data_IF_946328651829
#
_entry.id   IF_946328651829
#
_cell.length_a   1.000
_cell.length_b   1.000
_cell.length_c   1.000
_cell.angle_alpha   90.00
_cell.angle_beta   90.00
_cell.angle_gamma   90.00
#
_symmetry.space_group_name_H-M   'P 1'
#
loop_
_entity.id
_entity.type
_entity.pdbx_description
1 polymer ?
#
# COMPACT_ATOMS: atom_id res chain seq x y z
N UNK A 1 4.29 19.49 27.62
CA UNK A 1 3.75 19.06 27.12
C UNK A 1 3.87 19.32 26.68
N UNK A 2 4.31 19.12 26.10
CA UNK A 2 4.15 18.81 26.00
C UNK A 2 4.15 18.00 25.49
N UNK A 3 4.54 17.87 25.00
CA UNK A 3 3.76 17.49 24.98
C UNK A 3 3.85 16.82 23.84
N UNK A 4 3.84 16.84 23.93
CA UNK A 4 3.43 15.66 23.28
C UNK A 4 3.49 15.04 22.50
N UNK A 5 3.35 15.26 22.11
CA UNK A 5 3.13 14.88 21.75
C UNK A 5 2.74 13.72 20.79
N UNK A 6 2.70 14.35 20.46
CA UNK A 6 3.09 13.59 19.74
C UNK A 6 2.86 12.90 19.69
N UNK A 7 3.08 12.39 19.30
CA UNK A 7 2.95 11.24 18.74
C UNK A 7 2.93 11.03 18.28
N UNK A 8 2.46 11.03 18.20
CA UNK A 8 1.95 10.90 17.18
C UNK A 8 1.75 9.57 16.24
N UNK A 9 1.04 8.92 16.12
CA UNK A 9 1.09 7.71 15.50
C UNK A 9 2.23 7.74 14.21
N UNK A 10 3.40 7.37 14.30
CA UNK A 10 4.26 7.42 13.38
C UNK A 10 3.76 6.56 12.21
N UNK A 11 4.03 6.53 11.25
CA UNK A 11 4.60 5.51 10.11
C UNK A 11 2.59 4.91 9.66
N UNK A 12 1.60 5.18 10.10
CA UNK A 12 0.47 5.00 9.17
C UNK A 12 0.13 5.78 8.50
N UNK A 13 0.33 7.28 8.84
CA UNK A 13 0.01 8.23 7.64
C UNK A 13 1.36 8.59 6.93
N UNK A 14 2.19 7.97 7.25
CA UNK A 14 3.42 8.31 6.17
C UNK A 14 3.92 7.33 4.76
N UNK A 15 4.42 8.38 3.47
CA UNK A 15 4.42 7.68 2.80
C UNK A 15 5.28 6.70 2.44
N UNK A 16 5.71 5.79 1.80
CA UNK A 16 6.45 5.05 1.66
C UNK A 16 7.69 5.56 0.67
N UNK A 17 8.98 5.44 1.33
CA UNK A 17 10.14 6.09 0.42
C UNK A 17 11.06 5.81 0.07
N UNK A 18 11.76 4.69 0.98
CA UNK A 18 12.70 4.16 0.93
C UNK A 18 12.25 2.77 0.42
N UNK A 19 13.19 2.06 -0.35
CA UNK A 19 12.85 0.88 -0.83
C UNK A 19 12.99 -0.05 0.50
N UNK A 20 13.61 -0.46 1.90
CA UNK A 20 13.76 -1.08 2.14
C UNK A 20 11.98 -0.81 3.25
N UNK A 21 11.25 0.30 3.11
CA UNK A 21 10.46 0.13 3.60
C UNK A 21 8.96 -0.34 3.07
N UNK A 22 9.13 -0.30 1.30
CA UNK A 22 8.34 -1.35 0.57
C UNK A 22 8.89 -2.96 0.90
N UNK A 23 9.69 -3.74 0.93
CA UNK A 23 10.59 -4.75 1.26
C UNK A 23 9.68 -5.34 2.90
N UNK A 24 9.65 -4.54 3.63
CA UNK A 24 9.21 -4.53 5.11
C UNK A 24 7.63 -4.70 5.10
N UNK A 25 6.75 -4.06 4.05
CA UNK A 25 6.06 -4.06 4.24
C UNK A 25 4.99 -5.14 2.89
N UNK A 26 5.92 -5.92 2.19
CA UNK A 26 5.51 -7.02 1.67
C UNK A 26 4.49 -7.52 2.46
N UNK A 27 3.41 -7.84 1.62
CA UNK A 27 2.19 -9.18 2.46
C UNK A 27 1.30 -7.68 3.08
N UNK A 28 1.37 -6.66 2.71
CA UNK A 28 0.42 -5.77 3.50
C UNK A 28 0.03 -4.49 2.43
N UNK A 29 -1.58 -4.56 3.33
CA UNK A 29 -1.75 -3.73 1.95
C UNK A 29 -1.47 -2.47 1.51
N UNK A 30 -2.05 -2.05 0.69
CA UNK A 30 -0.84 -0.79 0.32
C UNK A 30 -1.72 0.06 -1.26
N UNK A 31 -1.96 1.30 -0.98
CA UNK A 31 -2.35 2.15 -1.86
C UNK A 31 -1.47 3.28 -2.57
N UNK A 32 -1.26 2.80 -3.90
CA UNK A 32 -0.38 3.88 -4.62
C UNK A 32 -0.78 4.85 -5.49
N UNK A 33 -0.81 5.96 -5.53
CA UNK A 33 -0.73 7.28 -5.81
C UNK A 33 0.21 7.13 -7.27
N UNK A 34 -0.22 7.36 -8.48
CA UNK A 34 -0.08 7.36 -9.50
C UNK A 34 0.21 8.59 -9.91
N UNK A 35 1.36 9.03 -11.11
CA UNK A 35 1.97 10.36 -11.22
C UNK A 35 0.37 10.89 -12.39
N UNK A 36 -0.03 10.01 -13.31
CA UNK A 36 -1.34 10.52 -13.79
C UNK A 36 -2.57 10.50 -13.14
N UNK A 37 -2.34 10.51 -12.01
CA UNK A 37 -3.86 10.71 -11.03
C UNK A 37 -4.71 9.58 -11.02
N UNK A 38 -4.21 8.52 -10.98
CA UNK A 38 -4.84 7.03 -11.25
C UNK A 38 -4.50 6.93 -9.18
N UNK A 39 -4.94 5.51 -9.24
CA UNK A 39 -4.85 5.20 -7.74
C UNK A 39 -4.97 3.71 -7.54
N UNK A 40 -4.35 2.52 -6.89
CA UNK A 40 -4.56 1.37 -7.30
C UNK A 40 -4.00 1.06 -6.21
N UNK A 41 -4.54 -0.01 -5.78
CA UNK A 41 -4.61 -0.87 -3.94
C UNK A 41 -4.61 -1.82 -4.09
N UNK A 42 -3.68 -2.36 -3.15
CA UNK A 42 -4.08 -4.16 -3.20
C UNK A 42 -3.29 -4.58 -2.27
N UNK A 43 -2.73 -5.87 -2.11
CA UNK A 43 -1.12 -5.99 -1.34
C UNK A 43 -0.17 -6.09 -1.85
N UNK A 44 1.17 -5.33 -1.05
CA UNK A 44 2.03 -5.68 -1.93
C UNK A 44 2.74 -7.06 -1.66
N UNK A 45 3.32 -7.60 -3.09
CA UNK A 45 3.79 -8.75 -2.74
C UNK A 45 4.79 -9.08 -3.54
N UNK A 46 5.32 -8.02 -3.99
CA UNK A 46 7.20 -7.93 -4.53
C UNK A 46 7.37 -6.15 -4.75
N UNK A 47 8.73 -6.32 -4.83
CA UNK A 47 9.79 -5.43 -4.45
C UNK A 47 10.73 -5.04 -5.08
N UNK A 48 11.34 -4.62 -6.35
CA UNK A 48 12.17 -4.56 -6.91
C UNK A 48 13.15 -3.20 -6.73
N UNK A 49 14.20 -2.93 -7.43
CA UNK A 49 14.52 -2.00 -7.51
C UNK A 49 14.19 -0.60 -8.27
N UNK A 50 13.47 -1.16 -9.10
CA UNK A 50 12.57 -0.37 -10.14
C UNK A 50 11.21 -0.19 -9.80
N UNK A 51 10.80 -1.01 -9.65
CA UNK A 51 9.13 -1.08 -9.40
C UNK A 51 8.55 -2.09 -8.37
N UNK A 52 7.14 -1.85 -7.92
CA UNK A 52 6.51 -2.90 -6.84
C UNK A 52 5.55 -3.54 -7.39
N UNK A 53 5.03 -4.42 -7.24
CA UNK A 53 4.06 -5.59 -7.73
C UNK A 53 3.09 -5.71 -6.60
N UNK A 54 1.49 -5.25 -7.18
CA UNK A 54 0.52 -4.81 -6.30
C UNK A 54 -0.60 -6.26 -6.66
N UNK A 55 -1.03 -6.72 -5.70
CA UNK A 55 -1.86 -8.02 -5.85
C UNK A 55 -3.16 -7.58 -5.96
N UNK A 56 -4.12 -7.61 -6.87
CA UNK A 56 -5.37 -7.19 -6.81
C UNK A 56 -6.59 -7.95 -6.61
N UNK A 57 -6.90 -8.43 -5.90
CA UNK A 57 -8.12 -9.76 -5.96
C UNK A 57 -9.63 -9.12 -6.63
N UNK A 58 -9.62 -9.57 -7.65
CA UNK A 58 -10.95 -8.99 -8.76
C UNK A 58 -12.63 -10.52 -8.60
N UNK A 59 -13.24 -9.59 -8.29
CA UNK A 59 -14.28 -10.69 -8.64
C UNK A 59 -15.00 -10.89 -7.36
N UNK A 60 -15.95 -12.20 -7.04
CA UNK A 60 -16.33 -12.62 -6.05
C UNK A 60 -16.17 -13.69 -5.24
N UNK A 61 -16.43 -14.46 -4.45
CA UNK A 61 -15.72 -15.65 -3.54
C UNK A 61 -15.49 -16.75 -4.67
N UNK A 62 -16.39 -16.88 -5.61
CA UNK A 62 -16.31 -17.94 -6.21
C UNK A 62 -15.27 -17.71 -7.93
N UNK A 63 -15.25 -16.61 -7.89
CA UNK A 63 -14.61 -15.94 -8.78
C UNK A 63 -13.81 -15.10 -8.94
N UNK A 64 -12.79 -15.45 -7.85
CA UNK A 64 -11.62 -14.70 -7.63
C UNK A 64 -10.55 -14.82 -8.69
N UNK A 65 -9.98 -13.49 -8.83
CA UNK A 65 -8.80 -13.76 -9.76
C UNK A 65 -8.05 -12.73 -9.32
N UNK A 66 -6.86 -13.28 -9.19
CA UNK A 66 -5.79 -12.67 -8.73
C UNK A 66 -4.86 -11.90 -9.96
N UNK A 67 -4.98 -10.37 -9.91
CA UNK A 67 -4.38 -9.52 -10.94
C UNK A 67 -2.85 -8.98 -10.27
N UNK A 68 -1.86 -9.00 -10.70
CA UNK A 68 -0.84 -8.27 -10.25
C UNK A 68 -0.40 -7.28 -11.19
N UNK A 69 -0.16 -6.11 -10.45
CA UNK A 69 -0.28 -4.49 -11.33
C UNK A 69 1.26 -4.47 -10.88
N UNK A 70 2.34 -4.05 -12.15
CA UNK A 70 3.36 -3.65 -11.57
C UNK A 70 3.38 -2.18 -12.39
N UNK A 71 4.16 -1.74 -10.95
CA UNK A 71 3.97 -0.39 -11.04
C UNK A 71 5.55 0.26 -10.83
N UNK A 72 5.97 0.98 -11.71
CA UNK A 72 7.37 1.51 -11.44
C UNK A 72 7.43 2.49 -11.03
N UNK A 73 8.35 2.79 -10.19
CA UNK A 73 8.76 3.82 -9.37
C UNK A 73 8.84 4.99 -9.96
N UNK A 74 8.81 5.20 -11.11
CA UNK A 74 9.17 6.69 -11.63
C UNK A 74 7.18 6.73 -11.94
N UNK A 75 6.60 5.99 -12.21
CA UNK A 75 5.25 6.55 -12.27
C UNK A 75 4.51 6.57 -10.76
N UNK A 76 5.19 6.24 -9.73
CA UNK A 76 4.29 6.28 -8.15
C UNK A 76 4.49 8.07 -8.07
N UNK A 77 3.60 8.41 -7.41
CA UNK A 77 3.77 9.60 -6.68
C UNK A 77 3.78 9.09 -5.99
N UNK A 78 2.82 8.71 -4.68
CA UNK A 78 3.19 7.82 -3.10
C UNK A 78 2.44 6.76 -3.14
N UNK A 79 3.23 6.06 -1.89
CA UNK A 79 2.41 5.00 -1.71
C UNK A 79 2.18 5.02 -0.41
N UNK A 80 1.51 4.46 0.58
CA UNK A 80 0.83 4.48 1.65
C UNK A 80 0.42 3.19 2.17
N UNK A 81 0.35 2.79 3.27
CA UNK A 81 0.14 1.71 3.97
C UNK A 81 -1.83 1.89 4.02
N UNK A 82 -2.79 0.88 3.85
CA UNK A 82 -3.88 0.68 3.99
C UNK A 82 -4.03 0.51 5.07
N UNK A 83 -5.37 1.39 5.95
CA UNK A 83 -5.67 0.68 7.29
C UNK A 83 -6.74 0.15 7.34
N UNK A 84 -7.16 -1.54 7.66
CA UNK A 84 -8.43 -1.85 6.92
C UNK A 84 -8.44 -2.18 8.62
N UNK A 85 -10.18 -1.72 8.66
CA UNK A 85 -10.83 -2.12 10.09
C UNK A 85 -11.79 -2.59 9.82
N UNK A 86 -11.29 -4.06 11.08
CA UNK A 86 -12.77 -4.84 10.71
C UNK A 86 -13.76 -4.29 11.53
N UNK A 87 -14.77 -4.40 10.60
CA UNK A 87 -15.75 -3.78 11.12
C UNK A 87 -16.47 -4.90 11.53
N UNK A 88 -16.67 -5.29 12.85
CA UNK A 88 -17.80 -6.22 13.51
C UNK A 88 -19.02 -5.64 13.14
N UNK A 89 -19.25 -6.91 12.06
CA UNK A 89 -20.88 -6.20 12.04
C UNK A 89 -21.64 -6.68 12.80
N UNK A 90 -21.52 -7.39 13.87
CA UNK A 90 -22.04 -7.85 15.23
C UNK A 90 -23.06 -7.65 15.29
#
# INVERSE_FOLDING_TARGET
>A
GDFSLELSSPGLDEPLKLHRQYVKNIGRPVEVSLLDGRTVSGTLVAVTPEQIEIEEIKGKAKSRERVVHPLPFSNIKTTRLQVVFKKNPV
#
